data_IF_397221392680
#
_entry.id   IF_397221392680
#
_cell.length_a   1.000
_cell.length_b   1.000
_cell.length_c   1.000
_cell.angle_alpha   90.00
_cell.angle_beta   90.00
_cell.angle_gamma   90.00
#
_symmetry.space_group_name_H-M   'P 1'
#
loop_
_entity.id
_entity.type
_entity.pdbx_description
1 polymer ?
#
# COMPACT_ATOMS: atom_id res chain seq x y z
N UNK A 1 3.56 9.46 -10.33
CA UNK A 1 4.21 8.66 -11.09
C UNK A 1 4.54 6.98 -10.94
N UNK A 2 3.24 6.69 -11.31
CA UNK A 2 3.08 5.04 -11.40
C UNK A 2 4.50 4.28 -11.47
N UNK A 3 4.61 3.47 -11.52
CA UNK A 3 5.64 2.44 -12.27
C UNK A 3 4.50 1.63 -13.25
N UNK A 4 5.36 2.37 -14.19
CA UNK A 4 4.62 1.82 -15.60
C UNK A 4 5.37 0.53 -16.08
N UNK A 5 4.72 -0.19 -15.58
CA UNK A 5 5.31 -2.21 -16.26
C UNK A 5 5.03 -2.10 -17.55
N UNK A 6 6.42 -2.57 -18.02
CA UNK A 6 6.46 -3.54 -19.48
C UNK A 6 5.50 -4.95 -20.08
N UNK A 7 5.39 -5.53 -18.89
CA UNK A 7 5.27 -7.08 -18.94
C UNK A 7 3.35 -7.09 -19.31
N UNK A 8 3.11 -6.00 -18.57
CA UNK A 8 1.09 -6.17 -18.94
C UNK A 8 1.36 -6.26 -20.47
N UNK A 9 0.59 -6.71 -21.36
CA UNK A 9 -0.33 -6.57 -22.57
C UNK A 9 -1.52 -7.48 -22.89
N UNK A 10 -2.66 -6.45 -23.24
CA UNK A 10 -3.82 -6.54 -23.55
C UNK A 10 -3.87 -7.33 -24.68
N UNK A 11 -2.76 -7.36 -25.39
CA UNK A 11 -2.97 -7.55 -27.19
C UNK A 11 -2.89 -9.46 -26.85
N UNK A 12 -1.53 -9.63 -25.83
CA UNK A 12 -1.06 -10.94 -25.83
C UNK A 12 -2.51 -12.09 -25.15
N UNK A 13 -3.21 -10.74 -24.21
CA UNK A 13 -4.73 -11.56 -23.92
C UNK A 13 -4.04 -11.95 -21.82
N UNK A 14 -3.73 -11.09 -21.66
CA UNK A 14 -3.01 -11.08 -19.95
C UNK A 14 -4.38 -11.03 -19.41
N UNK A 15 -4.73 -11.36 -18.23
CA UNK A 15 -5.90 -11.31 -17.50
C UNK A 15 -5.93 -10.21 -17.25
N UNK A 16 -7.27 -9.26 -17.34
CA UNK A 16 -7.80 -7.74 -17.16
C UNK A 16 -9.30 -7.75 -16.80
N UNK A 17 -9.75 -6.79 -16.16
CA UNK A 17 -10.97 -6.18 -16.16
C UNK A 17 -11.32 -5.20 -17.14
N UNK A 18 -12.10 -5.43 -18.28
CA UNK A 18 -12.25 -4.56 -19.59
C UNK A 18 -12.64 -2.93 -18.67
N UNK A 19 -13.34 -2.92 -17.99
CA UNK A 19 -13.68 -1.50 -16.90
C UNK A 19 -12.37 -0.98 -16.11
N UNK A 20 -11.87 -1.47 -15.65
CA UNK A 20 -10.58 -1.32 -15.46
C UNK A 20 -9.71 -0.93 -16.22
N UNK A 21 -9.90 -1.60 -17.31
CA UNK A 21 -8.36 -0.99 -18.61
C UNK A 21 -9.12 0.24 -19.20
N UNK A 22 -10.51 0.63 -19.23
CA UNK A 22 -11.44 1.89 -19.92
C UNK A 22 -10.88 2.58 -18.56
N UNK A 23 -10.80 2.63 -17.49
CA UNK A 23 -10.67 3.62 -16.32
C UNK A 23 -9.53 4.14 -16.54
N UNK A 24 -8.54 2.70 -16.46
CA UNK A 24 -7.21 3.84 -16.16
C UNK A 24 -6.69 4.57 -18.06
N UNK A 25 -7.26 3.92 -18.86
CA UNK A 25 -6.99 4.57 -20.24
C UNK A 25 -7.71 6.60 -19.70
N UNK A 26 -9.22 6.14 -19.08
CA UNK A 26 -9.48 7.63 -19.05
C UNK A 26 -8.49 8.59 -18.31
N UNK A 27 -8.06 7.97 -16.70
CA UNK A 27 -6.92 8.21 -16.51
C UNK A 27 -5.54 8.68 -17.11
N UNK A 28 -5.36 8.51 -18.56
CA UNK A 28 -4.35 8.97 -19.19
C UNK A 28 -3.30 8.09 -19.24
N UNK A 29 -3.12 6.32 -18.57
CA UNK A 29 -2.44 5.64 -19.31
C UNK A 29 -2.15 4.99 -20.76
N UNK A 30 -1.11 5.32 -21.10
CA UNK A 30 -0.73 4.60 -22.15
C UNK A 30 0.02 2.84 -21.92
N UNK A 31 -1.33 2.35 -22.42
CA UNK A 31 -0.68 0.96 -22.41
C UNK A 31 0.69 0.64 -23.71
N UNK A 32 0.19 1.33 -24.29
CA UNK A 32 0.76 0.76 -25.77
C UNK A 32 2.38 1.56 -25.32
N UNK A 33 2.70 2.48 -24.68
CA UNK A 33 3.82 3.10 -24.05
C UNK A 33 4.54 2.01 -23.34
N UNK A 34 3.54 2.26 -22.26
CA UNK A 34 3.77 1.15 -21.08
C UNK A 34 4.81 0.04 -21.84
N UNK A 35 4.20 -1.03 -22.89
CA UNK A 35 4.57 -1.85 -23.52
C UNK A 35 5.75 -1.65 -24.40
N UNK A 36 6.17 -0.39 -24.86
CA UNK A 36 7.39 0.06 -25.44
C UNK A 36 8.72 0.44 -24.57
N UNK A 37 8.32 1.31 -23.77
CA UNK A 37 9.38 2.10 -22.79
C UNK A 37 9.09 1.55 -21.13
N UNK A 38 8.24 0.81 -20.51
CA UNK A 38 8.09 0.66 -19.42
C UNK A 38 9.25 0.07 -18.87
N UNK A 39 9.19 -0.27 -17.49
CA UNK A 39 10.23 -1.18 -17.10
C UNK A 39 9.73 -2.30 -16.37
N UNK A 40 10.64 -3.50 -17.02
CA UNK A 40 10.41 -4.42 -16.92
C UNK A 40 10.18 -4.80 -15.14
N UNK A 41 9.49 -5.55 -15.15
CA UNK A 41 8.80 -5.98 -13.68
C UNK A 41 9.98 -7.06 -12.89
N UNK A 42 11.03 -7.45 -13.56
CA UNK A 42 12.21 -8.17 -13.21
C UNK A 42 13.11 -7.21 -12.78
N UNK A 43 13.68 -6.16 -13.41
CA UNK A 43 14.53 -5.16 -12.93
C UNK A 43 14.15 -4.59 -11.81
N UNK A 44 12.94 -4.15 -11.98
CA UNK A 44 12.38 -3.19 -10.78
C UNK A 44 12.29 -4.21 -9.72
N UNK A 45 11.92 -5.72 -9.71
CA UNK A 45 12.19 -6.14 -8.59
C UNK A 45 13.87 -6.59 -8.09
N UNK A 46 14.58 -6.89 -9.17
CA UNK A 46 15.80 -7.28 -8.98
C UNK A 46 16.54 -6.04 -8.24
N UNK A 47 15.75 -4.92 -8.04
CA UNK A 47 16.85 -3.73 -7.66
C UNK A 47 15.53 -3.25 -6.23
N UNK A 48 14.79 -3.68 -6.46
CA UNK A 48 13.77 -3.68 -4.82
C UNK A 48 14.26 -4.78 -4.00
N UNK A 49 14.37 -5.49 -4.34
CA UNK A 49 14.90 -6.92 -3.37
C UNK A 49 15.71 -6.38 -2.51
N UNK A 50 16.87 -5.92 -3.46
CA UNK A 50 18.27 -5.47 -2.89
C UNK A 50 17.97 -4.81 -1.37
N UNK A 51 16.88 -3.60 -1.67
CA UNK A 51 16.48 -2.30 -0.71
C UNK A 51 15.66 -2.77 0.06
N UNK A 52 15.06 -3.78 -0.25
CA UNK A 52 14.26 -4.69 1.32
C UNK A 52 15.20 -5.24 1.83
N UNK A 53 15.89 -6.53 1.71
CA UNK A 53 15.90 -7.23 2.28
C UNK A 53 17.55 -6.89 3.36
N UNK A 54 18.43 -5.56 2.64
CA UNK A 54 19.25 -4.27 3.36
C UNK A 54 18.56 -3.63 4.25
N UNK A 55 17.65 -3.53 4.51
CA UNK A 55 16.90 -2.50 5.33
C UNK A 55 15.88 -3.16 6.11
N UNK A 56 15.54 -4.34 6.27
CA UNK A 56 14.07 -4.98 6.90
C UNK A 56 13.81 -4.54 8.03
N UNK A 57 14.74 -4.08 8.95
CA UNK A 57 14.71 -3.73 10.34
C UNK A 57 14.55 -2.51 10.48
N UNK A 58 14.96 -1.64 9.83
CA UNK A 58 15.07 -0.14 9.77
C UNK A 58 13.62 0.69 8.61
N UNK A 59 13.14 -0.29 7.76
CA UNK A 59 11.90 0.30 6.82
C UNK A 59 10.74 0.82 7.75
N UNK A 60 10.06 1.55 7.47
CA UNK A 60 8.65 1.04 7.76
C UNK A 60 8.05 1.22 5.94
N UNK A 61 6.70 0.42 6.27
CA UNK A 61 6.13 0.00 4.59
C UNK A 61 4.67 1.08 5.23
N UNK A 62 3.72 1.24 4.33
CA UNK A 62 2.55 2.57 4.91
C UNK A 62 1.96 2.05 3.32
N UNK A 63 0.96 0.94 3.51
CA UNK A 63 -0.15 1.25 2.43
C UNK A 63 -1.79 1.70 3.04
N UNK A 64 -2.58 1.89 1.81
CA UNK A 64 -4.24 2.13 1.97
C UNK A 64 -4.76 1.37 1.85
N UNK A 65 -5.28 -0.15 2.25
CA UNK A 65 -5.63 -1.18 1.64
C UNK A 65 -5.09 -1.82 0.54
N UNK A 66 -3.97 -2.01 1.42
CA UNK A 66 -2.80 -2.77 0.21
C UNK A 66 -2.96 -4.07 0.35
N UNK A 67 -4.03 -4.60 0.26
CA UNK A 67 -3.70 -6.31 0.14
C UNK A 67 -3.52 -6.75 -1.38
N UNK A 68 -4.07 -6.30 -2.07
CA UNK A 68 -3.20 -6.15 -3.73
C UNK A 68 -2.10 -5.80 -4.25
N UNK A 69 -1.84 -4.59 -3.17
CA UNK A 69 -0.33 -4.06 -3.55
C UNK A 69 0.73 -5.16 -3.28
N UNK A 70 0.97 -5.56 -2.12
CA UNK A 70 1.70 -6.33 -1.62
C UNK A 70 1.63 -7.87 -2.42
N UNK A 71 0.56 -7.99 -2.83
CA UNK A 71 0.14 -9.13 -3.76
C UNK A 71 0.85 -9.26 -4.83
N UNK A 72 0.73 -8.48 -5.39
CA UNK A 72 1.66 -8.26 -6.79
C UNK A 72 3.40 -7.72 -6.64
N UNK A 73 3.76 -6.80 -5.21
CA UNK A 73 4.78 -6.70 -5.15
C UNK A 73 5.48 -8.43 -4.85
N UNK A 74 4.99 -8.98 -3.98
CA UNK A 74 5.12 -10.21 -3.62
C UNK A 74 5.67 -11.02 -4.85
N UNK A 75 4.55 -11.10 -5.60
CA UNK A 75 5.17 -12.04 -7.53
C UNK A 75 5.82 -11.53 -7.75
N UNK A 76 6.16 -9.92 -8.38
CA UNK A 76 7.42 -9.69 -8.54
C UNK A 76 8.49 -9.77 -7.97
N UNK A 77 8.62 -9.81 -6.52
CA UNK A 77 9.94 -10.01 -6.22
C UNK A 77 10.56 -11.62 -5.69
N UNK A 78 9.65 -12.79 -5.13
CA UNK A 78 9.72 -13.85 -5.53
C UNK A 78 9.85 -14.41 -7.03
N UNK A 79 8.92 -14.19 -7.62
CA UNK A 79 8.75 -14.88 -8.95
C UNK A 79 8.24 -16.18 -8.97
N UNK A 80 7.26 -16.56 -7.76
CA UNK A 80 6.63 -17.70 -7.40
C UNK A 80 5.20 -17.38 -7.83
N UNK A 81 4.34 -18.18 -6.96
CA UNK A 81 2.94 -18.38 -6.77
C UNK A 81 2.80 -17.87 -5.29
N UNK A 82 2.15 -17.01 -5.05
CA UNK A 82 1.61 -16.46 -3.66
C UNK A 82 0.94 -17.94 -3.06
N UNK A 83 1.10 -18.01 -1.86
CA UNK A 83 0.34 -19.19 -0.87
C UNK A 83 -0.87 -19.55 -1.10
N UNK A 84 -1.11 -20.14 -0.84
CA UNK A 84 -2.56 -21.09 -1.27
C UNK A 84 -3.80 -20.12 0.27
N UNK A 85 -3.06 -19.97 1.04
CA UNK A 85 -3.79 -19.61 2.50
C UNK A 85 -3.11 -18.36 3.14
N UNK A 86 -4.13 -17.55 3.65
CA UNK A 86 -3.65 -15.73 3.91
C UNK A 86 -2.20 -16.29 4.94
N UNK A 87 -2.38 -16.87 5.99
CA UNK A 87 -1.43 -17.09 7.25
C UNK A 87 -0.37 -17.34 6.28
N UNK A 88 0.00 -18.35 5.44
CA UNK A 88 1.60 -18.48 4.84
C UNK A 88 1.86 -17.08 4.25
N UNK A 89 0.70 -16.38 3.77
CA UNK A 89 0.62 -15.26 2.82
C UNK A 89 1.24 -13.90 3.55
N UNK A 90 0.42 -13.84 4.97
CA UNK A 90 1.10 -12.60 5.87
C UNK A 90 2.60 -13.19 6.30
N UNK A 91 2.93 -14.88 6.34
CA UNK A 91 4.37 -14.84 7.02
C UNK A 91 5.11 -14.66 6.28
N UNK A 92 4.90 -14.93 4.41
CA UNK A 92 6.26 -14.36 3.53
C UNK A 92 5.92 -12.84 3.74
N UNK A 93 4.77 -11.85 3.51
CA UNK A 93 5.59 -10.48 3.64
C UNK A 93 6.07 -10.05 4.94
N UNK A 94 5.72 -11.03 6.28
CA UNK A 94 7.00 -10.32 7.01
C UNK A 94 8.01 -10.58 7.01
N UNK A 95 8.60 -11.73 6.57
CA UNK A 95 9.87 -12.66 6.13
C UNK A 95 10.45 -11.91 5.17
N UNK A 96 9.76 -10.77 4.42
CA UNK A 96 10.28 -10.26 3.58
C UNK A 96 10.44 -8.46 3.92
N UNK A 97 9.30 -8.04 4.62
CA UNK A 97 9.23 -6.29 4.64
C UNK A 97 9.51 -6.00 6.00
N UNK A 98 9.45 -7.57 7.20
CA UNK A 98 9.18 -7.21 9.29
C UNK A 98 7.88 -6.73 8.94
N UNK A 99 7.94 -6.55 10.48
CA UNK A 99 6.60 -5.94 11.39
C UNK A 99 6.44 -4.70 11.39
N UNK A 100 6.97 -4.11 10.66
CA UNK A 100 6.52 -2.32 10.89
C UNK A 100 5.96 -1.92 8.89
N UNK A 101 5.15 -2.84 8.92
CA UNK A 101 4.10 -2.78 7.81
C UNK A 101 2.49 -2.19 8.49
N UNK A 102 2.36 -1.11 7.71
CA UNK A 102 0.90 -0.34 8.54
C UNK A 102 0.07 -0.27 6.97
N UNK A 103 -1.24 -0.84 7.62
CA UNK A 103 -2.18 -0.29 6.53
C UNK A 103 -3.08 0.61 7.26
N UNK A 104 -3.62 2.07 6.52
CA UNK A 104 -4.39 2.95 7.10
C UNK A 104 -5.50 1.93 7.25
N UNK A 105 -5.57 1.73 6.28
CA UNK A 105 -7.45 1.46 5.86
C UNK A 105 -7.48 0.04 7.42
N UNK A 106 -6.97 -0.21 7.90
CA UNK A 106 -7.13 -1.44 9.17
C UNK A 106 -6.97 -0.31 10.03
N UNK A 107 -5.82 0.61 10.39
CA UNK A 107 -5.58 1.34 11.27
C UNK A 107 -7.16 2.11 11.75
N UNK A 108 -7.37 3.03 11.09
CA UNK A 108 -8.46 3.48 10.89
C UNK A 108 -10.01 2.87 11.70
N UNK A 109 -9.74 1.80 11.54
CA UNK A 109 -11.24 0.99 12.24
C UNK A 109 -11.04 0.55 13.70
N UNK A 110 -10.07 1.72 14.39
CA UNK A 110 -9.80 2.00 15.94
C UNK A 110 -9.68 3.32 16.27
N UNK A 111 -9.93 4.30 15.13
CA UNK A 111 -9.80 6.02 15.47
C UNK A 111 -11.23 6.26 14.75
N UNK A 112 -12.08 7.03 15.94
CA UNK A 112 -13.31 7.21 15.66
C UNK A 112 -13.63 8.59 14.85
N UNK A 113 -14.17 8.81 13.85
CA UNK A 113 -14.59 9.54 13.00
C UNK A 113 -14.18 9.79 11.82
N UNK A 114 -13.02 8.57 11.43
CA UNK A 114 -12.43 8.45 9.90
C UNK A 114 -12.86 6.96 9.71
N UNK A 115 -13.36 7.28 8.17
CA UNK A 115 -13.72 6.78 7.36
C UNK A 115 -14.19 6.44 5.87
N UNK A 116 -14.26 5.79 4.99
CA UNK A 116 -14.38 5.84 3.84
C UNK A 116 -12.57 4.83 3.21
N UNK A 117 -12.70 6.30 1.52
CA UNK A 117 -11.41 5.61 0.70
C UNK A 117 -10.37 6.72 0.89
N UNK A 118 -9.21 6.58 0.65
CA UNK A 118 -8.00 7.41 1.08
C UNK A 118 -8.21 8.88 0.92
N UNK A 119 -8.96 9.28 0.01
CA UNK A 119 -9.07 10.63 -0.27
C UNK A 119 -10.04 11.08 1.12
N UNK A 120 -11.24 10.37 1.24
CA UNK A 120 -12.32 10.75 2.45
C UNK A 120 -11.51 11.03 3.37
N UNK A 121 -10.22 9.96 3.45
CA UNK A 121 -9.51 9.97 4.82
C UNK A 121 -8.82 11.18 5.27
N UNK A 122 -7.66 11.31 3.77
CA UNK A 122 -6.93 12.25 3.82
C UNK A 122 -8.01 13.81 4.25
N UNK A 123 -9.09 14.05 3.67
CA UNK A 123 -9.83 15.09 3.81
C UNK A 123 -10.27 15.41 5.69
N UNK A 124 -10.50 14.08 6.25
CA UNK A 124 -11.34 14.05 7.93
C UNK A 124 -9.46 14.40 8.35
N UNK A 125 -8.80 14.11 7.85
CA UNK A 125 -7.62 14.65 9.31
C UNK A 125 -6.78 15.56 8.29
N UNK A 126 -7.64 16.50 7.70
CA UNK A 126 -7.01 17.86 6.86
C UNK A 126 -5.95 17.85 5.83
N UNK A 127 -5.20 16.88 5.41
CA UNK A 127 -4.50 16.38 4.29
C UNK A 127 -5.14 16.89 3.33
N UNK A 128 -3.83 17.58 2.21
CA UNK A 128 -4.05 17.62 1.18
C UNK A 128 -3.32 17.21 -0.09
N UNK A 129 -4.26 16.86 -1.26
CA UNK A 129 -3.07 16.32 -2.04
C UNK A 129 -2.46 17.66 -2.35
N UNK A 130 -0.92 17.43 -2.38
CA UNK A 130 0.22 18.41 -2.98
C UNK A 130 0.81 18.17 -4.23
N UNK A 131 0.41 16.93 -4.68
CA UNK A 131 1.03 16.74 -6.51
C UNK A 131 0.49 15.63 -6.91
N UNK A 132 0.26 15.58 -8.43
CA UNK A 132 -0.36 14.73 -9.18
C UNK A 132 -1.30 14.73 -9.48
N UNK A 133 -2.44 13.39 -9.73
CA UNK A 133 -3.85 13.14 -9.82
C UNK A 133 -4.21 11.91 -8.64
N UNK A 134 -5.31 12.08 -8.57
CA UNK A 134 -6.04 10.77 -7.93
C UNK A 134 -6.09 9.64 -9.03
N UNK A 135 -6.13 8.31 -8.47
CA UNK A 135 -5.87 7.36 -9.29
C UNK A 135 -4.24 7.12 -9.48
N UNK A 136 -3.10 7.90 -9.93
CA UNK A 136 -2.13 7.74 -9.97
C UNK A 136 -1.21 6.86 -8.74
N UNK A 137 -0.20 6.05 -9.02
CA UNK A 137 -0.05 5.55 -7.80
C UNK A 137 1.21 6.02 -7.14
N UNK A 138 2.05 6.83 -8.03
CA UNK A 138 2.71 8.05 -7.37
C UNK A 138 2.06 9.15 -6.24
N UNK A 139 0.95 9.52 -7.03
CA UNK A 139 0.60 10.70 -6.46
C UNK A 139 -0.31 10.01 -4.63
N UNK A 140 -0.76 8.98 -5.30
CA UNK A 140 -1.54 8.22 -4.08
C UNK A 140 -0.29 7.95 -3.45
N UNK A 141 0.43 7.21 -3.58
CA UNK A 141 1.89 7.09 -2.40
C UNK A 141 1.80 7.89 -1.72
N UNK A 142 2.22 9.05 -2.09
CA UNK A 142 2.43 10.22 -1.40
C UNK A 142 1.56 10.86 -0.34
N UNK A 143 0.01 10.85 -1.09
CA UNK A 143 -0.84 10.81 -0.24
C UNK A 143 -1.18 9.98 1.07
N UNK A 144 -0.65 8.90 1.23
CA UNK A 144 -0.59 7.79 1.96
C UNK A 144 0.59 7.94 2.68
N UNK A 145 1.20 8.19 2.61
CA UNK A 145 2.20 8.73 3.34
C UNK A 145 2.06 10.15 4.23
N UNK A 146 1.74 10.90 3.76
CA UNK A 146 1.20 11.97 4.66
C UNK A 146 -0.11 11.79 5.12
N UNK A 147 -1.01 10.99 4.74
CA UNK A 147 -2.03 10.97 5.79
C UNK A 147 -1.38 9.99 6.62
N UNK A 148 -0.51 9.23 6.19
CA UNK A 148 -0.30 8.40 8.10
C UNK A 148 0.45 9.05 8.83
N UNK A 149 1.61 10.16 8.12
CA UNK A 149 2.04 10.43 9.29
C UNK A 149 1.02 11.36 10.29
N UNK A 150 0.11 12.23 9.73
CA UNK A 150 -1.27 12.85 10.14
C UNK A 150 -1.76 12.00 11.44
N UNK A 151 -1.96 11.02 10.63
CA UNK A 151 -2.94 9.86 11.19
C UNK A 151 -2.27 9.84 12.85
N UNK A 152 -0.60 9.37 12.69
CA UNK A 152 0.11 8.83 13.74
C UNK A 152 0.21 9.89 14.79
N UNK A 153 0.34 11.26 14.26
CA UNK A 153 0.52 12.56 15.07
C UNK A 153 -0.86 12.74 15.97
N UNK A 154 -1.90 12.83 15.52
CA UNK A 154 -3.31 12.72 16.28
C UNK A 154 -3.74 11.51 17.03
N UNK A 155 -3.64 10.36 16.72
CA UNK A 155 -4.10 9.60 17.10
C UNK A 155 -3.18 8.86 18.18
N UNK A 156 -2.22 8.53 17.34
CA UNK A 156 -0.67 7.47 17.77
C UNK A 156 0.16 8.53 18.56
N UNK A 157 0.16 9.73 18.92
CA UNK A 157 1.58 10.60 19.31
C UNK A 157 1.46 10.49 21.22
N UNK A 158 2.00 10.77 21.55
CA UNK A 158 2.43 10.80 23.03
C UNK A 158 2.69 12.28 23.15
N UNK A 159 2.50 13.56 22.53
CA UNK A 159 3.03 14.90 23.07
C UNK A 159 1.58 15.69 22.71
N UNK A 160 0.27 15.47 21.71
CA UNK A 160 -0.41 16.66 21.49
C UNK A 160 -1.81 16.26 22.38
N UNK A 161 -1.96 15.42 23.38
CA UNK A 161 -2.90 15.14 24.22
C UNK A 161 -2.93 15.20 25.71
N UNK A 162 -2.95 16.31 26.31
CA UNK A 162 -3.53 16.84 27.83
C UNK A 162 -4.94 16.46 28.05
N UNK A 163 -5.79 15.79 27.36
CA UNK A 163 -6.86 15.54 27.36
C UNK A 163 -7.20 14.14 28.04
N UNK A 164 -7.67 13.83 29.52
CA UNK A 164 -7.84 12.34 30.08
C UNK A 164 -8.79 11.76 29.66
N UNK A 165 -9.19 11.33 28.80
CA UNK A 165 -10.03 10.27 28.16
C UNK A 165 -9.27 9.00 26.76
N UNK A 166 -8.07 8.68 26.87
CA UNK A 166 -7.72 7.78 25.93
C UNK A 166 -7.25 7.06 26.29
N UNK A 167 -7.81 6.01 25.10
CA UNK A 167 -6.99 4.53 25.11
C UNK A 167 -5.51 4.53 24.49
N UNK A 168 -4.36 4.37 25.25
CA UNK A 168 -2.95 4.58 24.81
C UNK A 168 -3.11 3.17 23.90
N UNK A 169 -3.54 3.48 22.34
CA UNK A 169 -2.99 2.13 21.73
C UNK A 169 -1.43 2.58 20.83
N UNK A 170 -0.56 1.58 21.35
CA UNK A 170 0.38 1.96 20.38
C UNK A 170 0.36 1.40 18.89
N UNK A 171 0.95 2.29 18.31
CA UNK A 171 0.65 2.03 16.76
C UNK A 171 1.78 0.49 16.81
N UNK A 172 2.46 -0.16 17.54
CA UNK A 172 3.31 -1.42 17.01
C UNK A 172 2.19 -2.63 17.37
N UNK A 173 1.29 -2.60 18.04
CA UNK A 173 -0.39 -3.46 18.12
C UNK A 173 -0.67 -3.47 16.57
N UNK A 174 -0.49 -2.61 15.65
CA UNK A 174 -1.22 -2.39 14.67
C UNK A 174 -0.14 -2.93 13.00
N UNK A 175 0.81 -2.92 13.81
CA UNK A 175 2.05 -3.27 12.62
C UNK A 175 2.06 -4.89 12.17
N UNK A 176 1.82 -5.46 10.89
CA UNK A 176 1.89 -6.36 9.66
C UNK A 176 0.52 -7.32 10.01
N UNK A 177 -0.12 -5.68 9.92
CA UNK A 177 -1.78 -6.35 9.55
C UNK A 177 -2.34 -5.73 8.19
N UNK A 178 -2.26 -6.23 7.11
CA UNK A 178 -3.17 -5.66 6.35
C UNK A 178 -4.83 -5.82 6.16
N UNK A 179 -5.18 -4.52 5.27
CA UNK A 179 -6.73 -4.75 5.41
C UNK A 179 -7.47 -6.01 4.92
N UNK A 180 -8.47 -6.54 5.45
CA UNK A 180 -9.33 -7.77 4.82
C UNK A 180 -8.67 -8.84 4.53
N UNK A 181 -6.86 -8.86 5.39
CA UNK A 181 -6.04 -10.27 5.34
C UNK A 181 -5.69 -10.44 6.93
N UNK A 182 -6.66 -9.74 7.88
CA UNK A 182 -6.42 -10.10 9.49
C UNK A 182 -6.91 -11.43 9.67
N UNK A 183 -6.28 -12.11 10.15
CA UNK A 183 -6.19 -13.75 11.04
C UNK A 183 -7.04 -13.53 12.36
N UNK A 184 -7.90 -13.99 11.84
CA UNK A 184 -8.55 -13.76 13.11
C UNK A 184 -8.17 -14.72 14.63
N UNK A 185 -8.03 -14.08 15.73
CA UNK A 185 -7.12 -14.68 16.83
C UNK A 185 -8.46 -15.79 17.65
N UNK A 186 -8.19 -16.77 17.37
CA UNK A 186 -9.00 -17.76 17.93
C UNK A 186 -8.33 -17.79 19.17
#
# INVERSE_FOLDING_TARGET
MGIQLRDFDIERGDHHSADAIEFLKQQGIDFLQNKEKGIYSSDFGWLMERMVVHNRSRLTWVTFHGSYDFGYLMKILTRKDLPMDIGGFMEEVEKKFGKRVYDIKHLIKRCQGLYGGLEKVAYLLQVRRVAGKSHHAGSDSLLTLQTFMRLKAVHFGSFLNNNKDHCSLSLDQFGGVLHGLELEAH
#
